data_IF_392218818376
#
_entry.id   IF_392218818376
#
_cell.length_a   1.000
_cell.length_b   1.000
_cell.length_c   1.000
_cell.angle_alpha   90.00
_cell.angle_beta   90.00
_cell.angle_gamma   90.00
#
_symmetry.space_group_name_H-M   'P 1'
#
loop_
_entity.id
_entity.type
_entity.pdbx_description
1 polymer ?
#
# COMPACT_ATOMS: atom_id res chain seq x y z
N UNK A 1 25.65 -4.75 14.77
CA UNK A 1 24.67 -4.54 13.91
C UNK A 1 24.43 -5.61 13.18
N UNK A 2 23.19 -6.50 13.38
CA UNK A 2 23.18 -7.38 12.11
C UNK A 2 23.01 -6.77 10.63
N UNK A 3 23.51 -7.07 9.61
CA UNK A 3 23.59 -6.26 8.26
C UNK A 3 22.30 -6.98 7.81
N UNK A 4 21.05 -5.99 7.47
CA UNK A 4 19.77 -6.38 6.38
C UNK A 4 20.00 -6.34 4.99
N UNK A 5 18.91 -6.75 4.33
CA UNK A 5 19.53 -7.06 3.11
C UNK A 5 19.94 -6.43 1.86
N UNK A 6 19.59 -5.16 1.94
CA UNK A 6 20.09 -4.29 1.08
C UNK A 6 21.64 -3.32 1.89
N UNK A 7 22.00 -4.15 2.80
CA UNK A 7 23.23 -3.63 3.17
C UNK A 7 24.11 -4.41 2.65
N UNK A 8 24.41 -5.51 2.29
CA UNK A 8 25.12 -6.54 1.82
C UNK A 8 25.74 -5.80 0.32
N UNK A 9 26.80 -5.42 0.17
CA UNK A 9 27.69 -5.47 -1.30
C UNK A 9 28.01 -6.06 -2.60
N UNK A 10 28.05 -5.69 -3.31
CA UNK A 10 28.32 -7.25 -4.35
C UNK A 10 29.41 -7.87 -4.22
N UNK A 11 29.26 -8.74 -4.34
CA UNK A 11 30.04 -10.44 -4.01
C UNK A 11 30.43 -11.15 -2.50
N UNK A 12 29.51 -10.11 -1.47
CA UNK A 12 29.16 -10.41 -0.60
C UNK A 12 28.41 -11.67 0.04
N UNK A 13 28.57 -12.42 0.89
CA UNK A 13 28.14 -13.98 1.38
C UNK A 13 26.70 -13.25 2.48
N UNK A 14 25.76 -14.07 1.79
CA UNK A 14 24.94 -13.14 3.32
C UNK A 14 24.19 -14.59 3.68
N UNK A 15 23.71 -14.67 4.98
CA UNK A 15 22.91 -16.07 5.86
C UNK A 15 21.79 -15.10 6.57
N UNK A 16 20.78 -15.05 5.93
CA UNK A 16 19.46 -14.11 6.69
C UNK A 16 18.07 -14.83 6.24
N UNK A 17 17.14 -14.38 7.30
CA UNK A 17 15.69 -14.91 7.61
C UNK A 17 14.77 -14.04 6.71
N UNK A 18 14.67 -14.11 5.57
CA UNK A 18 13.55 -13.37 4.90
C UNK A 18 12.37 -13.79 4.75
N UNK A 19 11.34 -13.13 4.15
CA UNK A 19 9.81 -13.06 3.72
C UNK A 19 10.25 -13.47 1.90
N UNK A 20 9.22 -13.93 1.57
CA UNK A 20 9.18 -14.16 0.00
C UNK A 20 7.93 -13.13 -0.15
N UNK A 21 8.12 -12.26 -1.15
CA UNK A 21 7.31 -11.18 -1.43
C UNK A 21 6.19 -11.52 -2.47
N UNK A 22 7.22 -12.68 -3.74
CA UNK A 22 6.62 -13.15 -4.73
C UNK A 22 7.56 -14.16 -5.22
N UNK A 23 6.97 -15.16 -5.94
CA UNK A 23 7.38 -16.46 -6.34
C UNK A 23 6.87 -16.99 -7.67
N UNK A 24 7.64 -16.72 -8.85
CA UNK A 24 6.83 -17.29 -10.21
C UNK A 24 7.75 -18.50 -10.42
N UNK A 25 6.86 -19.25 -10.90
CA UNK A 25 8.03 -20.82 -11.86
C UNK A 25 7.59 -20.14 -12.59
N UNK A 26 8.69 -20.40 -13.82
CA UNK A 26 9.34 -20.14 -15.23
C UNK A 26 10.18 -21.29 -15.63
N UNK A 27 9.57 -21.55 -16.73
CA UNK A 27 10.70 -22.16 -17.73
C UNK A 27 11.92 -21.26 -18.73
N UNK A 28 12.99 -21.82 -18.36
CA UNK A 28 14.04 -21.20 -19.50
C UNK A 28 14.18 -21.38 -20.88
N UNK A 29 14.86 -21.15 -21.47
CA UNK A 29 15.18 -21.00 -22.80
C UNK A 29 15.71 -22.59 -23.27
N UNK A 30 15.92 -23.32 -22.21
CA UNK A 30 17.16 -24.57 -22.18
C UNK A 30 15.84 -25.39 -21.69
N UNK A 31 14.83 -25.48 -21.78
CA UNK A 31 13.65 -25.88 -20.98
C UNK A 31 13.24 -26.45 -19.28
N UNK A 32 14.31 -25.94 -18.56
CA UNK A 32 14.17 -26.61 -17.11
C UNK A 32 13.46 -25.12 -16.33
N UNK A 33 12.94 -25.93 -15.87
CA UNK A 33 12.32 -25.07 -14.46
C UNK A 33 12.72 -24.43 -13.11
N UNK A 34 12.44 -23.24 -13.58
CA UNK A 34 13.31 -22.19 -12.29
C UNK A 34 12.94 -21.68 -11.62
N UNK A 35 12.47 -21.09 -9.84
CA UNK A 35 11.45 -20.18 -9.50
C UNK A 35 12.01 -18.64 -9.50
N UNK A 36 11.70 -17.81 -10.19
CA UNK A 36 11.98 -16.94 -9.88
C UNK A 36 11.50 -15.94 -8.40
N UNK A 37 12.09 -15.60 -7.90
CA UNK A 37 11.55 -15.00 -5.94
C UNK A 37 12.11 -13.86 -5.56
N UNK A 38 11.14 -12.64 -5.27
CA UNK A 38 11.81 -11.64 -4.65
C UNK A 38 11.62 -11.80 -2.90
N UNK A 39 12.95 -11.34 -2.66
CA UNK A 39 12.91 -11.51 -1.22
C UNK A 39 12.89 -10.60 -0.10
N UNK A 40 12.37 -10.77 1.07
CA UNK A 40 12.40 -8.80 1.84
C UNK A 40 12.92 -8.94 2.80
N UNK A 41 12.91 -7.84 3.55
CA UNK A 41 13.08 -7.64 4.69
C UNK A 41 12.74 -6.26 5.19
N UNK A 42 12.96 -5.49 6.14
CA UNK A 42 12.85 -4.02 6.78
C UNK A 42 13.49 -3.36 6.02
N UNK A 43 14.56 -3.17 5.57
CA UNK A 43 15.49 -2.94 4.41
C UNK A 43 15.15 -2.64 3.03
N UNK A 44 14.40 -3.53 2.39
CA UNK A 44 13.97 -3.60 0.70
C UNK A 44 13.58 -4.48 0.59
N UNK A 45 14.13 -5.16 -0.80
CA UNK A 45 13.26 -5.69 -1.48
C UNK A 45 14.80 -6.23 -2.52
N UNK A 46 15.29 -7.72 -3.13
CA UNK A 46 16.05 -8.34 -3.79
C UNK A 46 15.49 -9.58 -4.37
N UNK A 47 15.78 -9.58 -5.96
CA UNK A 47 15.53 -11.04 -6.68
C UNK A 47 16.87 -11.83 -6.30
N UNK A 48 16.01 -12.79 -6.38
CA UNK A 48 16.88 -14.76 -6.96
C UNK A 48 16.42 -15.22 -7.55
N UNK A 49 17.16 -16.55 -8.40
CA UNK A 49 16.61 -17.68 -8.92
C UNK A 49 16.78 -18.80 -8.25
N UNK A 50 15.93 -19.71 -7.90
CA UNK A 50 16.12 -20.74 -7.37
C UNK A 50 16.31 -22.09 -8.64
N UNK A 51 17.18 -22.39 -9.72
CA UNK A 51 17.50 -23.36 -10.30
C UNK A 51 16.87 -24.08 -10.40
N UNK A 52 16.66 -25.40 -11.81
CA UNK A 52 15.97 -26.99 -11.67
C UNK A 52 14.98 -26.90 -10.60
N UNK A 53 14.18 -25.93 -9.45
CA UNK A 53 12.72 -25.64 -9.26
C UNK A 53 11.74 -27.12 -9.54
N UNK A 54 11.38 -27.86 -8.81
CA UNK A 54 9.67 -28.33 -9.41
C UNK A 54 8.65 -27.70 -9.08
N UNK A 55 7.56 -28.47 -9.50
CA UNK A 55 6.09 -27.83 -8.71
C UNK A 55 6.36 -27.78 -7.25
N UNK A 56 6.91 -28.94 -6.39
CA UNK A 56 6.38 -29.05 -5.62
C UNK A 56 7.43 -27.94 -4.50
N UNK A 57 8.12 -27.40 -5.13
CA UNK A 57 9.32 -26.34 -4.88
C UNK A 57 8.82 -24.81 -4.91
N UNK A 58 7.87 -24.97 -5.65
CA UNK A 58 6.51 -23.64 -6.25
C UNK A 58 5.89 -23.70 -5.08
N UNK A 59 4.84 -24.61 -4.23
CA UNK A 59 4.20 -24.77 -3.66
C UNK A 59 4.78 -24.49 -2.02
N UNK A 60 5.91 -24.96 -2.19
CA UNK A 60 6.50 -24.63 -0.69
C UNK A 60 7.05 -23.15 -0.61
N UNK A 61 7.78 -22.68 -1.58
CA UNK A 61 8.47 -21.33 -1.56
C UNK A 61 7.33 -20.33 -2.47
N UNK A 62 6.29 -20.42 -1.92
CA UNK A 62 5.28 -19.54 -2.48
C UNK A 62 5.42 -18.15 -1.19
N UNK A 63 4.55 -16.87 -2.14
CA UNK A 63 4.83 -15.86 -1.66
C UNK A 63 4.06 -15.87 -0.35
N UNK A 64 4.84 -15.17 1.09
CA UNK A 64 4.27 -15.13 2.31
C UNK A 64 5.07 -15.97 3.40
N UNK A 65 5.87 -17.21 2.37
CA UNK A 65 6.96 -17.99 3.16
C UNK A 65 8.19 -17.34 3.25
N UNK A 66 8.52 -17.41 5.26
CA UNK A 66 9.61 -16.96 5.69
C UNK A 66 10.50 -17.80 5.44
N UNK A 67 11.93 -17.41 4.84
CA UNK A 67 12.81 -18.57 4.59
C UNK A 67 14.31 -18.13 5.04
N UNK A 68 15.30 -18.72 5.75
CA UNK A 68 16.31 -19.16 5.81
C UNK A 68 16.96 -18.86 4.34
N UNK A 69 17.58 -18.35 4.15
CA UNK A 69 18.42 -17.90 2.44
C UNK A 69 19.92 -17.92 3.15
N UNK A 70 20.65 -19.07 2.32
CA UNK A 70 22.08 -18.28 2.22
C UNK A 70 22.67 -18.67 0.69
N UNK A 71 23.07 -17.47 0.36
CA UNK A 71 23.73 -16.95 -1.04
C UNK A 71 24.41 -16.13 -0.71
N UNK A 72 24.91 -15.58 -2.12
CA UNK A 72 25.90 -14.41 -2.48
C UNK A 72 25.18 -13.22 -3.01
N UNK A 73 25.30 -11.86 -2.95
CA UNK A 73 24.86 -10.87 -3.43
C UNK A 73 25.56 -10.74 -4.77
N UNK A 74 25.11 -10.45 -5.94
CA UNK A 74 25.68 -10.49 -6.99
C UNK A 74 24.94 -9.41 -8.14
N UNK A 75 25.17 -8.53 -9.03
CA UNK A 75 24.79 -8.05 -9.91
C UNK A 75 25.24 -8.49 -11.15
N UNK A 76 23.53 -8.58 -11.85
CA UNK A 76 23.39 -8.69 -13.25
C UNK A 76 22.71 -8.02 -13.83
N UNK A 77 23.30 -7.47 -15.05
CA UNK A 77 23.06 -6.30 -16.30
C UNK A 77 22.44 -5.03 -15.40
N UNK A 78 23.23 -4.49 -14.69
CA UNK A 78 23.11 -3.46 -13.64
C UNK A 78 22.42 -3.20 -12.73
N UNK A 79 21.91 -4.99 -11.90
CA UNK A 79 20.52 -5.23 -11.45
C UNK A 79 20.84 -6.00 -10.10
N UNK A 80 21.18 -5.42 -9.36
CA UNK A 80 21.01 -6.31 -7.62
C UNK A 80 20.12 -7.95 -7.93
N UNK A 81 20.98 -9.10 -7.96
CA UNK A 81 20.61 -10.25 -7.42
C UNK A 81 20.81 -11.12 -6.40
N UNK A 82 20.32 -11.74 -5.83
CA UNK A 82 20.98 -13.36 -5.02
C UNK A 82 21.13 -13.98 -5.81
N UNK A 83 22.62 -14.71 -5.87
CA UNK A 83 22.51 -16.18 -5.99
C UNK A 83 22.66 -16.68 -5.16
N UNK A 84 21.63 -18.04 -5.01
CA UNK A 84 21.43 -19.08 -3.64
C UNK A 84 21.79 -19.83 -3.85
N UNK A 85 22.20 -20.37 -2.73
CA UNK A 85 23.07 -21.36 -2.63
C UNK A 85 22.50 -22.59 -1.57
N UNK A 86 21.46 -21.77 -0.59
CA UNK A 86 20.32 -22.58 0.20
C UNK A 86 19.42 -22.39 0.49
N UNK A 87 18.42 -22.63 0.51
CA UNK A 87 17.18 -22.15 0.59
C UNK A 87 16.04 -22.97 1.82
N UNK A 88 15.45 -22.89 2.85
CA UNK A 88 14.67 -23.48 3.57
C UNK A 88 13.53 -22.76 3.86
N UNK A 89 12.18 -22.87 4.61
CA UNK A 89 11.03 -23.01 5.18
C UNK A 89 11.88 -22.91 6.25
N UNK A 90 11.50 -21.23 7.07
CA UNK A 90 11.34 -21.30 8.66
C UNK A 90 10.03 -21.47 9.01
N UNK A 91 10.08 -22.85 10.04
CA UNK A 91 9.08 -23.19 10.74
C UNK A 91 7.95 -22.49 11.50
N UNK A 92 6.64 -22.41 11.99
CA UNK A 92 6.04 -21.33 12.88
C UNK A 92 6.19 -21.45 14.17
N UNK A 93 6.92 -22.55 14.57
CA UNK A 93 7.70 -22.61 15.77
C UNK A 93 8.76 -22.10 15.88
N UNK A 94 9.95 -21.75 15.61
CA UNK A 94 10.99 -21.13 14.92
C UNK A 94 11.35 -19.83 15.21
N UNK A 95 10.34 -19.39 15.87
CA UNK A 95 10.15 -17.92 16.97
C UNK A 95 10.13 -16.60 16.04
N UNK A 96 10.24 -16.39 14.75
CA UNK A 96 10.36 -15.19 14.02
C UNK A 96 8.82 -14.65 13.91
N UNK A 97 9.06 -13.66 14.19
CA UNK A 97 7.76 -12.69 14.11
C UNK A 97 7.43 -12.25 12.55
N UNK A 98 6.72 -12.38 11.89
CA UNK A 98 6.27 -11.86 10.50
C UNK A 98 6.52 -10.29 10.74
N UNK A 99 5.92 -9.57 11.50
CA UNK A 99 6.21 -8.19 11.85
C UNK A 99 7.69 -7.44 11.66
N UNK A 100 8.68 -7.88 11.24
CA UNK A 100 9.86 -7.85 11.52
C UNK A 100 10.50 -8.12 9.96
N UNK A 101 10.08 -8.57 8.97
CA UNK A 101 10.07 -8.71 7.47
C UNK A 101 9.23 -8.00 7.00
N UNK A 102 7.83 -7.18 7.12
CA UNK A 102 6.73 -6.64 6.46
C UNK A 102 7.25 -5.04 7.03
N UNK A 103 8.03 -4.45 5.98
CA UNK A 103 8.30 -2.84 6.15
C UNK A 103 6.31 -2.66 6.25
N UNK A 104 6.14 -1.40 7.59
CA UNK A 104 4.95 -0.92 8.10
C UNK A 104 5.18 0.88 7.97
N UNK A 105 3.89 1.45 7.83
CA UNK A 105 4.01 2.95 8.12
C UNK A 105 4.88 3.44 9.22
N UNK A 106 5.84 4.52 8.84
CA UNK A 106 6.49 5.08 9.83
C UNK A 106 5.58 5.58 10.92
N UNK A 107 4.29 5.51 10.81
CA UNK A 107 3.74 5.84 12.12
C UNK A 107 2.78 4.67 13.24
N UNK A 108 2.75 4.79 13.95
CA UNK A 108 2.47 3.64 14.93
C UNK A 108 1.08 3.60 14.38
N UNK A 109 0.51 2.55 14.62
CA UNK A 109 -1.25 2.03 14.85
C UNK A 109 -2.27 2.71 15.13
N UNK A 110 -1.83 3.25 16.40
CA UNK A 110 -2.85 3.75 17.53
C UNK A 110 -2.83 5.18 17.42
N UNK A 111 -1.30 6.01 17.06
CA UNK A 111 -1.67 7.31 16.53
C UNK A 111 -2.51 7.42 15.34
N UNK A 112 -2.23 6.60 14.29
CA UNK A 112 -3.15 6.45 13.00
C UNK A 112 -4.91 6.16 13.32
N UNK A 113 -4.89 5.91 14.88
CA UNK A 113 -6.57 5.16 14.99
C UNK A 113 -6.66 6.38 15.80
N UNK A 114 -5.79 7.42 16.68
CA UNK A 114 -6.38 8.68 16.94
C UNK A 114 -6.76 9.78 16.39
N UNK A 115 -5.68 9.98 15.61
CA UNK A 115 -6.04 11.03 14.22
C UNK A 115 -7.69 10.78 13.45
N UNK A 116 -7.64 9.73 12.86
CA UNK A 116 -8.92 9.53 12.39
C UNK A 116 -10.02 9.52 13.28
N UNK A 117 -9.97 9.02 14.66
CA UNK A 117 -10.99 8.98 15.12
C UNK A 117 -11.22 10.35 15.61
N UNK A 118 -10.37 11.63 15.93
CA UNK A 118 -10.47 12.37 15.89
C UNK A 118 -11.31 13.35 14.85
N UNK A 119 -10.84 12.93 13.58
CA UNK A 119 -11.56 13.30 12.08
C UNK A 119 -13.67 13.06 12.36
N UNK A 120 -13.52 11.51 12.60
CA UNK A 120 -14.66 10.95 12.79
C UNK A 120 -15.40 11.67 13.46
N UNK A 121 -14.97 13.01 14.92
CA UNK A 121 -15.91 13.47 15.18
C UNK A 121 -16.28 14.74 15.11
N UNK A 122 -15.45 15.13 14.05
CA UNK A 122 -15.60 16.40 12.82
C UNK A 122 -16.45 16.93 12.04
N UNK A 123 -16.79 15.19 11.97
CA UNK A 123 -18.09 14.90 10.76
C UNK A 123 -19.24 15.22 11.05
N UNK A 124 -20.10 16.38 11.09
CA UNK A 124 -21.53 16.64 12.29
C UNK A 124 -22.70 16.30 10.90
N UNK A 125 -22.67 15.73 10.09
CA UNK A 125 -23.82 15.52 9.00
C UNK A 125 -24.12 13.69 10.15
N UNK A 126 -24.84 13.60 10.23
CA UNK A 126 -25.43 12.29 11.39
C UNK A 126 -25.44 11.39 10.35
N UNK A 127 -25.84 11.28 9.01
CA UNK A 127 -25.94 10.14 7.79
C UNK A 127 -24.11 9.70 7.66
N UNK A 128 -23.81 10.22 7.55
CA UNK A 128 -21.90 10.17 7.56
C UNK A 128 -21.44 10.41 8.53
N UNK A 129 -21.65 10.35 9.88
CA UNK A 129 -21.05 10.08 10.69
C UNK A 129 -21.63 8.19 10.95
N UNK A 130 -22.68 7.79 10.94
CA UNK A 130 -23.10 6.81 11.44
C UNK A 130 -22.45 5.80 10.30
N UNK A 131 -22.82 5.94 8.98
CA UNK A 131 -22.01 4.91 8.18
C UNK A 131 -20.32 5.06 8.17
N UNK A 132 -19.74 5.73 8.58
CA UNK A 132 -18.34 6.40 8.76
C UNK A 132 -17.88 5.34 9.94
N UNK A 133 -18.80 5.46 11.25
CA UNK A 133 -18.74 4.62 12.42
C UNK A 133 -18.64 3.18 12.17
N UNK A 134 -20.13 3.49 11.73
CA UNK A 134 -20.41 1.45 11.39
C UNK A 134 -19.75 0.66 10.52
N UNK A 135 -18.87 1.17 9.34
CA UNK A 135 -17.99 0.65 8.36
C UNK A 135 -16.25 0.32 8.97
N UNK A 136 -15.83 1.39 10.02
CA UNK A 136 -14.74 1.43 10.79
C UNK A 136 -14.73 0.72 11.61
N UNK A 137 -16.15 0.16 12.72
CA UNK A 137 -16.21 -0.78 13.54
C UNK A 137 -16.04 -2.47 12.93
N UNK A 138 -16.76 -2.29 12.00
CA UNK A 138 -17.06 -3.53 10.97
C UNK A 138 -15.49 -3.78 10.62
N UNK A 139 -14.64 -3.29 9.99
CA UNK A 139 -13.04 -3.39 9.35
C UNK A 139 -12.44 -3.00 10.15
N UNK A 140 -12.13 -2.69 11.01
CA UNK A 140 -11.44 -2.25 11.98
C UNK A 140 -10.07 -2.81 12.00
N UNK A 141 -9.66 -4.35 11.96
CA UNK A 141 -8.21 -4.53 12.28
C UNK A 141 -7.95 -4.85 10.81
N UNK A 142 -8.72 -5.21 9.79
CA UNK A 142 -8.36 -5.29 8.29
C UNK A 142 -8.05 -3.43 8.00
N UNK A 143 -8.70 -2.59 8.28
CA UNK A 143 -8.13 -1.43 7.62
C UNK A 143 -7.16 -0.80 8.57
N UNK A 144 -6.92 -0.70 9.72
CA UNK A 144 -5.76 -1.10 10.47
C UNK A 144 -4.24 -1.43 10.06
N UNK A 145 -4.21 -2.58 9.39
CA UNK A 145 -3.26 -2.95 9.06
C UNK A 145 -2.99 -3.61 7.83
N UNK A 146 -3.89 -3.55 6.86
CA UNK A 146 -4.01 -3.42 5.55
C UNK A 146 -3.06 -2.61 4.59
N UNK A 147 -2.54 -2.54 3.56
CA UNK A 147 -1.49 -1.55 2.89
C UNK A 147 -2.44 -1.23 2.18
N UNK A 148 -2.60 0.19 1.11
CA UNK A 148 -2.99 0.94 0.16
C UNK A 148 -2.67 -0.15 -0.65
N UNK A 149 -2.04 -0.59 -0.98
CA UNK A 149 -1.95 -1.28 -2.28
C UNK A 149 -0.87 -2.49 -2.52
N UNK A 150 -0.86 -3.02 -3.66
CA UNK A 150 -0.11 -4.38 -3.94
C UNK A 150 1.41 -3.37 -3.90
N UNK A 151 1.83 -2.86 -4.93
CA UNK A 151 3.18 -2.33 -5.19
C UNK A 151 3.18 -1.01 -5.49
N UNK A 152 2.04 0.02 -5.22
CA UNK A 152 2.08 1.20 -5.33
C UNK A 152 2.55 1.92 -3.71
N UNK A 153 1.83 3.38 -3.95
CA UNK A 153 2.23 4.21 -2.81
C UNK A 153 1.41 3.49 -1.73
N UNK A 154 1.91 3.67 -0.71
CA UNK A 154 1.87 2.74 0.83
C UNK A 154 1.50 1.51 0.95
N UNK A 155 1.92 0.70 0.00
CA UNK A 155 1.95 -0.43 -0.22
C UNK A 155 2.93 -1.31 1.00
N UNK A 156 2.80 -1.19 2.11
CA UNK A 156 3.35 -1.40 3.45
C UNK A 156 2.59 -1.93 4.85
N UNK A 157 2.44 -2.17 5.70
CA UNK A 157 1.55 -2.70 6.87
C UNK A 157 1.17 -1.62 7.69
N UNK A 158 -0.45 -0.98 7.95
CA UNK A 158 -1.02 -0.14 8.36
C UNK A 158 -0.75 0.99 7.01
N UNK A 159 -0.34 0.82 5.67
CA UNK A 159 -0.31 1.49 4.58
C UNK A 159 -1.82 2.30 3.82
N UNK A 160 -3.28 1.30 4.37
CA UNK A 160 -4.51 2.22 4.15
C UNK A 160 -4.69 2.91 4.94
N UNK A 161 -4.58 2.63 6.42
CA UNK A 161 -4.91 4.16 7.22
C UNK A 161 -3.73 5.07 7.58
N UNK A 162 -2.57 4.80 7.21
CA UNK A 162 -1.50 5.54 7.08
C UNK A 162 -1.87 7.00 5.72
N UNK A 163 -1.95 6.29 4.72
CA UNK A 163 -2.35 7.02 3.42
C UNK A 163 -3.43 7.87 3.49
N UNK A 164 -4.94 7.05 4.54
CA UNK A 164 -6.50 7.96 4.76
C UNK A 164 -5.95 9.17 5.58
N UNK A 165 -5.20 8.64 7.10
CA UNK A 165 -4.32 10.16 7.83
C UNK A 165 -3.92 11.13 7.07
N UNK A 166 -2.94 10.79 6.01
CA UNK A 166 -2.34 11.83 5.12
C UNK A 166 -3.21 12.76 4.51
N UNK A 167 -4.24 12.33 4.04
CA UNK A 167 -5.31 13.01 3.49
C UNK A 167 -6.09 13.78 3.93
N UNK A 168 -6.58 12.99 5.39
CA UNK A 168 -7.50 14.00 6.41
C UNK A 168 -6.40 15.01 6.50
N UNK A 169 -5.28 15.33 6.72
CA UNK A 169 -4.49 16.42 6.68
C UNK A 169 -4.42 16.90 6.01
N UNK A 170 -4.02 17.02 4.70
CA UNK A 170 -4.31 18.06 3.19
C UNK A 170 -5.60 18.40 3.31
N UNK A 171 -6.72 17.46 3.85
CA UNK A 171 -8.08 17.73 3.61
C UNK A 171 -8.66 19.11 4.58
N UNK A 172 -7.76 18.81 5.66
CA UNK A 172 -8.09 19.94 6.82
C UNK A 172 -7.60 21.13 6.23
N UNK A 173 -6.26 21.16 5.72
CA UNK A 173 -5.35 22.33 5.22
C UNK A 173 -6.57 23.08 3.96
N UNK A 174 -6.49 21.78 3.14
CA UNK A 174 -7.10 22.72 1.90
C UNK A 174 -9.02 23.32 2.68
N UNK A 175 -9.75 22.33 3.51
CA UNK A 175 -10.64 23.38 4.16
C UNK A 175 -10.63 24.20 4.83
N UNK A 176 -9.36 24.62 5.47
CA UNK A 176 -9.12 25.92 6.41
C UNK A 176 -9.05 26.76 5.27
N UNK A 177 -8.61 26.42 3.88
CA UNK A 177 -8.70 27.83 3.30
C UNK A 177 -9.26 28.30 2.40
N UNK A 178 -10.34 27.35 1.87
CA UNK A 178 -11.59 27.17 0.75
C UNK A 178 -12.84 26.94 2.22
N UNK A 179 -13.55 27.83 2.43
CA UNK A 179 -14.88 27.56 3.50
C UNK A 179 -15.80 27.03 2.66
N UNK A 180 -15.77 27.33 1.44
CA UNK A 180 -16.80 26.53 0.99
C UNK A 180 -17.29 24.69 0.26
N UNK A 181 -15.74 24.53 1.15
CA UNK A 181 -15.75 23.10 0.95
C UNK A 181 -16.57 22.49 2.43
N UNK A 182 -17.69 21.34 2.26
CA UNK A 182 -17.65 20.87 3.51
C UNK A 182 -17.29 19.79 3.84
N UNK A 183 -16.35 20.28 4.82
CA UNK A 183 -15.46 19.22 5.72
C UNK A 183 -16.31 18.10 5.86
N UNK A 184 -17.10 17.87 6.36
CA UNK A 184 -18.03 16.41 6.55
C UNK A 184 -18.31 15.44 5.98
N UNK A 185 -18.57 16.16 4.66
CA UNK A 185 -18.89 15.15 3.12
C UNK A 185 -16.78 14.56 2.80
N UNK A 186 -16.47 15.87 2.92
CA UNK A 186 -14.65 15.44 2.74
C UNK A 186 -13.82 14.38 3.26
N UNK A 187 -14.34 14.68 4.76
CA UNK A 187 -13.91 13.93 5.19
C UNK A 187 -14.32 12.36 5.69
N UNK A 188 -15.37 11.89 5.51
CA UNK A 188 -16.02 10.87 5.34
C UNK A 188 -15.49 10.25 3.67
N UNK A 189 -15.47 11.00 2.92
CA UNK A 189 -14.70 10.64 1.42
C UNK A 189 -13.76 10.50 1.98
N UNK A 190 -12.66 10.79 2.67
CA UNK A 190 -11.15 10.66 2.99
C UNK A 190 -11.52 9.31 3.27
N UNK A 191 -12.25 8.98 4.50
CA UNK A 191 -12.03 8.00 5.44
C UNK A 191 -12.59 6.32 4.79
N UNK A 192 -13.22 6.81 3.78
CA UNK A 192 -14.48 5.81 2.72
C UNK A 192 -13.81 5.35 1.55
N UNK A 193 -13.39 6.28 0.94
CA UNK A 193 -13.14 6.12 -1.03
C UNK A 193 -12.33 4.47 -1.11
N UNK A 194 -10.76 4.25 0.07
CA UNK A 194 -10.33 3.17 -0.62
C UNK A 194 -10.73 2.35 0.63
N UNK A 195 -11.13 2.00 1.75
CA UNK A 195 -12.04 0.75 2.88
C UNK A 195 -12.49 0.18 2.07
N UNK A 196 -12.50 -0.19 0.44
CA UNK A 196 -12.93 -1.32 -0.08
C UNK A 196 -11.98 -2.22 -0.31
N UNK A 197 -10.27 -1.66 -0.20
CA UNK A 197 -9.75 -2.71 -0.35
C UNK A 197 -8.77 -3.75 1.00
N UNK A 198 -9.83 -3.69 1.65
CA UNK A 198 -10.16 -4.91 3.02
C UNK A 198 -10.19 -5.96 2.09
N UNK A 199 -10.89 -5.89 1.42
CA UNK A 199 -11.77 -6.43 0.62
C UNK A 199 -11.13 -7.20 -1.04
N UNK A 200 -10.60 -6.30 -1.69
CA UNK A 200 -10.09 -6.58 -2.57
C UNK A 200 -8.58 -7.24 -2.58
N UNK A 201 -7.76 -6.94 -1.42
CA UNK A 201 -6.72 -7.07 -1.39
C UNK A 201 -6.80 -8.64 -0.51
N UNK A 202 -5.63 -9.26 -0.05
CA UNK A 202 -5.48 -10.56 0.36
C UNK A 202 -5.29 -10.59 1.73
N UNK A 203 -4.59 -9.54 2.47
CA UNK A 203 -3.89 -9.21 3.69
C UNK A 203 -2.70 -8.40 3.67
N UNK A 204 -2.14 -8.21 4.90
CA UNK A 204 -0.75 -6.88 4.97
C UNK A 204 0.38 -8.15 4.32
N UNK A 205 0.68 -9.08 4.55
CA UNK A 205 1.86 -9.91 4.12
C UNK A 205 1.63 -10.55 2.84
N UNK A 206 2.56 -10.41 2.16
CA UNK A 206 2.72 -10.90 0.56
C UNK A 206 1.66 -10.80 -0.40
N UNK A 207 0.77 -9.37 -0.29
CA UNK A 207 -0.52 -8.91 -0.35
C UNK A 207 -0.49 -9.62 -1.62
N UNK A 208 -1.66 -9.97 -1.92
CA UNK A 208 -2.04 -10.52 -3.84
C UNK A 208 -3.42 -9.64 -3.53
N UNK A 209 -4.14 -9.74 -4.69
CA UNK A 209 -5.57 -9.46 -4.99
C UNK A 209 -6.52 -10.50 -5.38
N UNK A 210 -7.32 -10.50 -4.40
CA UNK A 210 -8.78 -11.70 -4.09
C UNK A 210 -9.34 -11.88 -5.46
N UNK A 211 -10.91 -12.67 -5.47
CA UNK A 211 -10.97 -12.86 -6.31
C UNK A 211 -12.07 -11.65 -6.59
N UNK A 212 -12.58 -11.19 -6.01
CA UNK A 212 -13.36 -10.01 -5.90
C UNK A 212 -12.64 -9.17 -6.03
N UNK A 213 -11.50 -8.54 -5.43
CA UNK A 213 -10.67 -7.75 -5.79
C UNK A 213 -10.48 -7.78 -7.33
N UNK A 214 -10.24 -8.56 -8.07
CA UNK A 214 -10.13 -9.06 -9.79
C UNK A 214 -10.92 -8.69 -10.25
N UNK A 215 -11.74 -8.98 -10.14
CA UNK A 215 -13.58 -9.01 -11.02
C UNK A 215 -14.07 -7.92 -10.92
N UNK A 216 -14.24 -7.64 -9.37
CA UNK A 216 -15.03 -6.09 -9.24
C UNK A 216 -14.64 -4.80 -8.63
N UNK A 217 -13.41 -4.96 -8.25
CA UNK A 217 -12.45 -3.37 -7.93
C UNK A 217 -13.29 -2.80 -6.58
N UNK A 218 -12.38 -2.21 -5.72
CA UNK A 218 -12.51 -2.14 -4.44
C UNK A 218 -13.43 -0.62 -4.66
N UNK A 219 -13.66 0.32 -5.49
CA UNK A 219 -14.61 0.88 -5.56
C UNK A 219 -15.77 0.88 -5.47
N UNK A 220 -16.43 -0.03 -6.28
CA UNK A 220 -17.53 -1.19 -6.02
C UNK A 220 -17.77 -1.87 -4.78
N UNK A 221 -16.88 -2.01 -4.91
CA UNK A 221 -16.62 -2.90 -3.04
C UNK A 221 -17.35 -2.34 -2.21
N UNK A 222 -16.49 -0.84 -1.88
CA UNK A 222 -16.76 0.01 -1.27
C UNK A 222 -18.46 0.71 -1.27
N UNK A 223 -18.25 1.02 -2.10
CA UNK A 223 -20.26 1.62 -2.41
C UNK A 223 -21.39 0.50 -2.15
N UNK A 224 -21.34 -0.95 -2.41
CA UNK A 224 -22.04 -1.92 -1.95
C UNK A 224 -21.87 -2.24 -0.40
N UNK A 225 -20.56 -2.01 0.03
CA UNK A 225 -20.45 -2.03 1.99
C UNK A 225 -20.98 -0.39 2.49
N UNK A 226 -20.90 0.79 1.60
CA UNK A 226 -22.04 1.54 2.41
C UNK A 226 -23.50 1.21 2.11
N UNK A 227 -23.75 1.16 0.75
CA UNK A 227 -25.53 0.72 1.09
C UNK A 227 -25.75 -0.47 1.97
N UNK A 228 -25.04 -1.60 2.19
CA UNK A 228 -25.35 -2.51 3.33
C UNK A 228 -25.23 -1.93 4.36
N UNK A 229 -24.08 -0.98 5.06
CA UNK A 229 -24.35 0.15 5.85
C UNK A 229 -25.82 0.67 5.75
N UNK A 230 -26.07 1.15 5.39
CA UNK A 230 -27.28 2.24 5.03
C UNK A 230 -28.88 1.58 5.45
N UNK A 231 -28.32 0.25 5.51
CA UNK A 231 -29.46 -0.37 5.26
C UNK A 231 -29.52 -0.87 6.98
N UNK A 232 -28.79 -1.23 7.31
CA UNK A 232 -28.85 -2.13 8.53
C UNK A 232 -28.63 -0.98 9.77
N UNK A 233 -28.28 0.53 9.18
CA UNK A 233 -28.54 1.53 9.75
C UNK A 233 -29.91 2.20 9.59
N UNK A 234 -30.95 1.81 8.72
CA UNK A 234 -32.39 2.16 8.52
C UNK A 234 -32.27 3.74 8.14
N UNK A 235 -31.12 4.01 7.36
CA UNK A 235 -30.84 5.17 6.80
C UNK A 235 -31.50 5.24 5.16
N UNK A 236 -32.25 6.20 5.04
CA UNK A 236 -33.01 6.16 3.61
C UNK A 236 -32.68 5.96 2.46
N UNK A 237 -32.29 4.91 1.66
CA UNK A 237 -31.38 4.59 0.39
C UNK A 237 -31.98 5.94 -0.71
N UNK A 238 -32.38 6.84 -0.46
CA UNK A 238 -33.04 7.70 -1.58
C UNK A 238 -32.57 8.92 -0.89
N UNK A 239 -32.35 8.93 0.38
CA UNK A 239 -31.29 9.85 0.91
C UNK A 239 -30.16 10.85 0.27
N UNK A 240 -30.13 12.14 -0.27
CA UNK A 240 -29.21 13.05 -1.13
C UNK A 240 -28.06 12.88 -0.16
N UNK A 241 -27.66 13.35 1.06
CA UNK A 241 -26.73 12.39 1.95
C UNK A 241 -25.83 11.11 1.12
N UNK A 242 -26.79 10.31 1.23
CA UNK A 242 -26.13 8.66 1.24
C UNK A 242 -25.92 8.59 -0.69
N UNK A 243 -26.55 9.62 -1.40
CA UNK A 243 -26.17 9.37 -2.96
C UNK A 243 -24.70 10.69 -2.97
N UNK A 244 -25.03 11.45 -2.28
CA UNK A 244 -23.33 12.31 -2.55
C UNK A 244 -21.94 11.27 -1.53
N UNK A 245 -22.35 10.87 -0.81
CA UNK A 245 -21.37 9.68 -0.08
C UNK A 245 -21.00 9.01 -1.26
N UNK A 246 -21.92 8.17 -2.04
CA UNK A 246 -21.44 7.35 -3.03
C UNK A 246 -20.79 7.94 -4.20
N UNK A 247 -20.98 9.27 -4.58
CA UNK A 247 -20.65 9.83 -5.80
C UNK A 247 -19.05 10.34 -5.77
N UNK A 248 -18.68 10.62 -3.97
CA UNK A 248 -16.97 10.66 -3.71
C UNK A 248 -16.86 9.34 -4.08
N UNK A 249 -17.46 8.18 -3.19
CA UNK A 249 -16.03 7.08 -3.15
C UNK A 249 -16.27 6.64 -4.40
N UNK A 250 -17.40 6.93 -5.52
CA UNK A 250 -17.34 6.27 -6.97
C UNK A 250 -16.89 7.03 -7.82
N UNK A 251 -15.83 8.62 -7.64
CA UNK A 251 -15.53 9.05 -8.60
C UNK A 251 -13.96 9.71 -8.08
N UNK A 252 -13.60 9.33 -7.09
CA UNK A 252 -12.42 9.48 -6.25
C UNK A 252 -11.04 9.35 -7.75
N UNK A 253 -11.16 8.31 -8.29
CA UNK A 253 -9.99 8.15 -9.55
C UNK A 253 -9.64 9.43 -10.65
N UNK A 254 -10.87 10.06 -10.37
CA UNK A 254 -10.83 11.49 -11.33
C UNK A 254 -11.47 11.18 -12.96
N UNK A 255 -10.78 10.13 -13.24
CA UNK A 255 -11.35 9.98 -15.21
C UNK A 255 -11.63 8.18 -15.17
N UNK A 256 -12.45 8.24 -15.85
CA UNK A 256 -12.93 6.80 -16.34
C UNK A 256 -12.10 5.68 -16.47
N UNK A 257 -10.81 6.55 -17.27
CA UNK A 257 -10.01 6.26 -17.68
C UNK A 257 -9.02 5.43 -16.56
N UNK A 258 -9.15 6.14 -15.18
CA UNK A 258 -8.30 5.35 -14.59
C UNK A 258 -9.09 5.12 -13.31
N UNK A 259 -10.10 4.32 -14.00
CA UNK A 259 -11.40 3.41 -13.02
C UNK A 259 -12.24 4.02 -12.42
N UNK A 260 -12.99 5.40 -12.31
CA UNK A 260 -13.73 6.01 -11.64
C UNK A 260 -15.09 5.61 -12.51
N UNK A 261 -16.33 5.33 -11.50
CA UNK A 261 -17.56 5.00 -12.53
C UNK A 261 -17.86 6.50 -13.33
N UNK A 262 -17.61 7.88 -12.38
CA UNK A 262 -18.11 9.14 -13.25
C UNK A 262 -17.19 10.14 -12.43
N UNK A 263 -16.83 11.04 -13.62
CA UNK A 263 -16.06 11.97 -13.31
C UNK A 263 -16.75 13.09 -11.68
N UNK A 264 -15.51 13.06 -10.62
CA UNK A 264 -16.33 14.00 -9.77
C UNK A 264 -17.02 15.71 -10.48
N UNK A 265 -18.14 15.66 -9.79
CA UNK A 265 -19.10 16.61 -10.13
C UNK A 265 -19.82 17.34 -9.05
N UNK A 266 -18.90 17.41 -7.59
CA UNK A 266 -19.56 17.80 -6.65
C UNK A 266 -18.35 18.43 -6.09
N UNK A 267 -18.28 19.79 -5.67
CA UNK A 267 -16.93 20.27 -5.31
C UNK A 267 -15.76 19.24 -3.92
N UNK A 268 -16.52 18.64 -3.17
CA UNK A 268 -15.65 17.51 -2.53
C UNK A 268 -15.36 16.39 -3.29
N UNK A 269 -15.68 16.00 -4.00
CA UNK A 269 -15.26 15.21 -4.23
C UNK A 269 -14.13 15.48 -6.02
N UNK A 270 -13.99 16.67 -6.37
CA UNK A 270 -12.92 17.08 -6.89
C UNK A 270 -11.82 17.40 -6.15
N UNK A 271 -11.88 18.29 -5.20
CA UNK A 271 -10.88 17.92 -3.85
C UNK A 271 -10.91 16.73 -3.15
N UNK A 272 -11.60 15.69 -3.49
CA UNK A 272 -10.65 14.10 -2.91
C UNK A 272 -10.18 13.72 -3.77
N UNK A 273 -10.55 13.70 -4.81
CA UNK A 273 -9.38 13.02 -6.08
C UNK A 273 -8.32 13.78 -6.22
N UNK A 274 -8.20 15.27 -5.90
CA UNK A 274 -6.78 15.86 -5.95
C UNK A 274 -5.73 15.70 -4.75
N UNK A 275 -6.79 15.16 -3.27
CA UNK A 275 -5.81 14.66 -2.32
C UNK A 275 -4.99 13.75 -2.41
N UNK A 276 -5.72 12.61 -2.82
CA UNK A 276 -5.71 11.16 -3.33
C UNK A 276 -4.37 10.91 -4.27
N UNK A 277 -4.01 12.03 -5.52
CA UNK A 277 -3.06 11.75 -6.41
C UNK A 277 -2.43 12.23 -5.98
N UNK A 278 -2.17 13.66 -4.80
CA UNK A 278 -1.00 14.45 -4.30
C UNK A 278 -0.44 13.48 -3.44
N UNK A 279 -1.80 13.01 -2.42
CA UNK A 279 -0.71 12.06 -1.62
C UNK A 279 0.08 11.03 -1.89
N UNK A 280 -0.65 9.69 -3.64
CA UNK A 280 -0.30 9.03 -4.02
C UNK A 280 1.35 9.70 -4.46
N UNK A 281 1.40 10.96 -5.41
CA UNK A 281 2.44 11.32 -5.79
C UNK A 281 3.37 11.71 -4.74
N UNK A 282 3.07 12.69 -3.69
CA UNK A 282 4.27 13.00 -2.96
C UNK A 282 4.74 11.61 -2.34
N UNK A 283 4.22 10.50 -2.02
CA UNK A 283 4.44 9.06 -1.51
C UNK A 283 5.74 8.38 -2.40
N UNK A 284 5.33 8.44 -3.61
CA UNK A 284 6.16 7.75 -4.54
C UNK A 284 7.13 8.71 -4.90
N UNK A 285 7.38 9.61 -5.18
CA UNK A 285 8.66 10.56 -5.51
C UNK A 285 9.25 10.67 -3.86
N UNK A 286 8.56 10.89 -2.85
CA UNK A 286 9.30 10.41 -1.80
C UNK A 286 10.41 9.30 -1.19
N UNK A 287 9.94 8.33 -1.40
CA UNK A 287 10.69 6.71 -1.13
C UNK A 287 11.51 6.86 -2.21
N UNK A 288 11.16 7.07 -4.07
CA UNK A 288 12.03 6.81 -4.92
C UNK A 288 13.54 7.88 -4.30
N UNK A 289 12.89 8.96 -4.02
CA UNK A 289 14.38 10.01 -3.42
C UNK A 289 15.04 9.66 -2.25
N UNK A 290 14.83 9.27 -1.29
CA UNK A 290 15.16 8.53 -0.04
C UNK A 290 16.22 7.33 -0.25
N UNK A 291 15.98 6.56 -1.65
CA UNK A 291 16.53 5.76 -1.85
C UNK A 291 17.90 5.94 -3.22
N UNK A 292 17.75 6.91 -3.41
CA UNK A 292 18.53 7.90 -4.77
C UNK A 292 19.90 8.53 -4.19
N UNK A 293 20.97 8.13 -4.21
CA UNK A 293 22.31 9.19 -3.92
C UNK A 293 22.00 10.58 -4.04
N UNK A 294 22.26 11.61 -3.42
CA UNK A 294 22.37 13.33 -3.15
C UNK A 294 23.23 13.52 -5.02
N UNK A 295 22.84 14.15 -5.75
CA UNK A 295 23.55 14.62 -6.71
C UNK A 295 23.05 13.74 -7.47
N UNK A 296 21.97 12.90 -8.18
CA UNK A 296 21.71 11.56 -8.58
C UNK A 296 20.13 11.69 -8.95
N UNK A 297 19.54 11.15 -10.13
CA UNK A 297 18.22 10.72 -10.45
C UNK A 297 17.87 9.58 -10.02
N UNK A 298 16.48 9.38 -9.60
CA UNK A 298 15.75 8.37 -9.23
C UNK A 298 15.69 6.99 -10.21
N UNK A 299 15.14 6.41 -10.11
CA UNK A 299 14.92 5.70 -11.61
C UNK A 299 13.14 5.83 -12.01
N UNK A 300 13.11 5.72 -13.31
CA UNK A 300 11.75 5.53 -13.84
C UNK A 300 10.33 5.10 -12.76
N UNK A 301 9.84 6.32 -12.87
CA UNK A 301 8.47 5.78 -12.05
C UNK A 301 7.27 5.79 -12.39
N UNK A 302 6.68 4.49 -12.72
CA UNK A 302 5.91 4.38 -13.76
C UNK A 302 4.01 4.78 -13.08
N UNK A 303 4.29 4.85 -12.02
CA UNK A 303 2.50 5.92 -11.81
C UNK A 303 3.02 7.29 -11.89
N UNK A 304 4.71 8.17 -12.31
CA UNK A 304 4.64 9.37 -12.27
C UNK A 304 4.91 9.45 -14.35
N UNK A 305 4.40 8.96 -14.86
CA UNK A 305 4.43 9.25 -16.31
C UNK A 305 5.78 8.68 -16.25
N UNK A 306 6.29 7.34 -15.99
CA UNK A 306 7.77 7.26 -16.35
C UNK A 306 8.99 8.33 -16.31
N UNK A 307 8.67 9.27 -15.58
CA UNK A 307 9.59 10.55 -15.14
C UNK A 307 10.35 10.06 -13.78
N UNK A 308 12.13 10.97 -13.94
CA UNK A 308 12.80 10.76 -12.89
C UNK A 308 12.82 11.83 -12.22
N UNK A 309 13.12 11.68 -10.59
CA UNK A 309 13.42 12.75 -10.09
C UNK A 309 14.92 13.04 -9.69
N UNK A 310 15.20 14.28 -9.47
CA UNK A 310 16.37 14.89 -9.05
C UNK A 310 16.77 14.76 -7.49
N UNK A 311 17.50 14.29 -6.65
CA UNK A 311 17.66 14.80 -5.37
C UNK A 311 18.92 15.10 -5.25
N UNK A 312 18.40 16.60 -4.78
CA UNK A 312 20.00 17.92 -4.59
C UNK A 312 21.09 17.01 -3.53
N UNK A 313 22.37 17.72 -4.04
CA UNK A 313 23.06 17.30 -3.20
C UNK A 313 23.40 17.59 -1.55
N UNK A 314 22.14 19.20 -1.23
CA UNK A 314 22.02 18.90 0.17
C UNK A 314 20.58 19.04 0.49
N UNK A 315 20.22 18.16 0.91
CA UNK A 315 18.54 17.76 0.60
C UNK A 315 18.07 17.57 2.14
N UNK A 316 18.15 18.64 3.24
CA UNK A 316 17.81 18.79 4.28
C UNK A 316 16.53 18.34 4.82
N UNK A 317 15.16 19.03 3.69
CA UNK A 317 13.74 18.56 4.05
C UNK A 317 13.82 16.81 3.93
N UNK A 318 14.28 16.45 2.96
CA UNK A 318 14.20 15.11 2.84
C UNK A 318 15.12 14.18 3.73
N UNK A 319 16.21 14.71 4.39
CA UNK A 319 16.92 13.48 4.98
C UNK A 319 16.32 13.90 6.34
N UNK A 320 15.64 14.88 6.64
CA UNK A 320 14.97 14.87 7.74
C UNK A 320 13.41 14.09 7.56
N UNK A 321 12.79 13.90 7.23
CA UNK A 321 11.70 13.28 6.44
C UNK A 321 11.89 11.75 7.04
N UNK A 322 10.71 11.22 7.66
CA UNK A 322 10.59 9.72 7.79
C UNK A 322 10.84 8.83 6.84
N UNK A 323 11.21 8.18 7.19
CA UNK A 323 11.75 7.06 6.28
C UNK A 323 10.09 6.51 5.95
N UNK A 324 9.74 6.11 4.66
CA UNK A 324 8.62 6.23 3.79
C UNK A 324 8.30 4.38 4.37
N UNK A 325 9.61 3.75 3.99
CA UNK A 325 9.62 2.19 3.63
C UNK A 325 10.52 2.16 4.44
#
# INVERSE_FOLDING_TARGET
MIKRLLDYNDGEDMNLVLLLKDSSLRTSKNGKQYLVLQFSDSSGTIRGNLWNASQQDADTFSPGTIVELSGRREEYQDRPQIRIYDLRVVGPNEGYDLSQFVHSAPIKQKDLEEEINKRVFEILNPTWNRIVRYLLKKWNKEFFSYPAGKSNHHAVRNGLAFHTVSMLRDAEGIANTYPQIDRSLLYAGCILHDMGKVIELSGPVATTYTAEGNLIGHLVLIDEQIMLAAHELEIDEHSEDLMLLRHLVLSHHGLPEYGAAHRPVVLEAEVLHKIDDLDATVYAITNALQQTKPGEFTETIKSQDNRRFYRPKNDDALDKAPKLE
#
